data_IF_462252253994
#
_entry.id   IF_462252253994
#
_cell.length_a   1.000
_cell.length_b   1.000
_cell.length_c   1.000
_cell.angle_alpha   90.00
_cell.angle_beta   90.00
_cell.angle_gamma   90.00
#
_symmetry.space_group_name_H-M   'P 1'
#
loop_
_entity.id
_entity.type
_entity.pdbx_description
1 polymer ?
#
# COMPACT_ATOMS: atom_id res chain seq x y z
N UNK A 1 39.99 12.89 -42.67
CA UNK A 1 39.60 13.40 -41.55
C UNK A 1 38.00 14.03 -41.42
N UNK A 2 37.29 13.01 -40.70
CA UNK A 2 37.26 11.91 -40.36
C UNK A 2 36.85 11.91 -39.20
N UNK A 3 36.33 11.53 -37.93
CA UNK A 3 36.26 11.27 -36.41
C UNK A 3 35.02 12.83 -36.06
N UNK A 4 34.16 12.55 -35.06
CA UNK A 4 33.85 11.12 -34.80
C UNK A 4 32.14 11.55 -34.30
N UNK A 5 31.25 10.54 -34.11
CA UNK A 5 30.00 10.24 -33.55
C UNK A 5 30.02 9.56 -32.37
N UNK A 6 29.22 10.72 -30.94
CA UNK A 6 29.60 9.70 -29.87
C UNK A 6 28.10 9.46 -29.49
N UNK A 7 27.72 8.40 -29.96
CA UNK A 7 26.30 8.15 -29.48
C UNK A 7 26.28 7.66 -27.76
N UNK A 8 25.43 7.92 -26.84
CA UNK A 8 25.52 7.68 -25.14
C UNK A 8 25.03 6.12 -25.30
N UNK A 9 26.07 5.65 -24.13
CA UNK A 9 26.05 3.82 -24.49
C UNK A 9 25.16 3.25 -23.26
N UNK A 10 24.70 2.33 -23.78
CA UNK A 10 23.51 1.77 -22.79
C UNK A 10 24.69 0.53 -21.44
N UNK A 11 24.15 0.96 -20.43
CA UNK A 11 24.66 -0.26 -19.67
C UNK A 11 24.23 0.63 -18.23
N UNK A 12 23.68 0.05 -17.28
CA UNK A 12 23.02 -1.68 -16.66
C UNK A 12 21.85 -1.90 -16.14
N UNK A 13 21.55 -3.72 -16.67
CA UNK A 13 20.67 -3.88 -15.59
C UNK A 13 21.08 -4.25 -14.08
N UNK A 14 20.04 -4.01 -13.53
CA UNK A 14 19.94 -4.78 -11.49
C UNK A 14 19.07 -5.58 -11.76
N UNK A 15 19.65 -6.62 -11.03
CA UNK A 15 18.38 -7.82 -10.82
C UNK A 15 18.64 -8.19 -9.66
N UNK A 16 17.00 -8.53 -9.56
CA UNK A 16 15.84 -8.51 -8.88
C UNK A 16 16.55 -9.39 -7.50
N UNK A 17 17.52 -9.71 -7.10
CA UNK A 17 17.88 -10.67 -5.70
C UNK A 17 19.39 -10.35 -5.35
N UNK A 18 19.67 -9.05 -4.41
CA UNK A 18 20.94 -9.32 -3.84
C UNK A 18 20.52 -9.95 -2.10
N UNK A 19 21.02 -10.39 -1.74
CA UNK A 19 20.77 -10.78 -0.34
C UNK A 19 22.34 -9.82 0.49
N UNK A 20 21.39 -9.08 1.21
CA UNK A 20 22.33 -8.40 2.17
C UNK A 20 23.05 -9.59 3.26
N UNK A 21 24.05 -9.85 3.42
CA UNK A 21 24.88 -10.22 4.51
C UNK A 21 24.73 -9.61 5.54
N UNK A 22 24.63 -9.72 6.79
CA UNK A 22 24.87 -9.09 8.38
C UNK A 22 26.34 -9.05 8.63
N UNK A 23 27.05 -8.21 8.33
CA UNK A 23 28.17 -7.99 8.77
C UNK A 23 28.48 -7.35 10.16
N UNK A 24 28.64 -7.99 11.40
CA UNK A 24 28.80 -7.44 12.47
C UNK A 24 30.00 -6.68 13.03
N UNK A 25 29.65 -5.45 13.72
CA UNK A 25 30.67 -4.60 14.20
C UNK A 25 30.42 -4.17 15.64
N UNK A 26 31.51 -4.86 16.46
CA UNK A 26 31.31 -4.32 17.58
C UNK A 26 30.71 -2.91 18.31
N UNK A 27 30.12 -3.02 19.14
CA UNK A 27 29.73 -1.78 19.96
C UNK A 27 30.28 -1.16 21.46
N UNK A 28 31.13 -0.93 21.44
CA UNK A 28 32.08 -0.01 22.57
C UNK A 28 30.99 0.99 23.41
N UNK A 29 30.38 0.37 24.43
CA UNK A 29 29.64 1.04 25.64
C UNK A 29 30.28 0.41 27.06
N UNK A 30 31.01 0.94 27.45
CA UNK A 30 31.19 0.47 29.16
C UNK A 30 30.03 0.93 30.31
N UNK A 31 30.26 -0.13 31.14
CA UNK A 31 28.76 -0.21 31.81
C UNK A 31 29.63 1.07 32.94
N UNK A 32 29.26 1.60 33.75
CA UNK A 32 29.89 1.91 34.93
C UNK A 32 28.51 2.12 36.13
N UNK A 33 28.78 1.20 37.20
CA UNK A 33 27.76 0.93 37.69
C UNK A 33 28.13 2.28 39.49
N UNK A 34 26.83 2.68 39.54
CA UNK A 34 26.69 2.88 40.95
C UNK A 34 25.06 2.82 41.41
N UNK A 35 25.51 2.14 42.38
CA UNK A 35 24.27 1.58 43.53
C UNK A 35 23.86 2.63 44.54
N UNK A 36 22.64 2.11 44.85
CA UNK A 36 22.09 2.80 45.81
C UNK A 36 20.45 2.13 46.26
N UNK A 37 20.82 1.53 47.26
CA UNK A 37 19.66 0.91 48.20
C UNK A 37 19.23 1.90 49.16
N UNK A 38 17.83 1.57 49.10
CA UNK A 38 17.14 1.90 50.76
C UNK A 38 15.56 1.55 50.51
N UNK A 39 14.93 0.75 51.35
CA UNK A 39 13.98 0.11 51.64
C UNK A 39 12.26 1.17 52.01
N UNK A 40 11.26 0.07 52.22
CA UNK A 40 10.27 0.23 53.24
C UNK A 40 9.16 1.50 52.87
N UNK A 41 7.92 1.16 53.00
CA UNK A 41 7.46 -0.10 53.50
C UNK A 41 5.27 0.12 53.12
N UNK A 42 4.42 -1.12 53.01
CA UNK A 42 3.38 -2.04 53.24
C UNK A 42 2.21 -0.57 52.96
N UNK A 43 1.08 -1.10 52.51
CA UNK A 43 -0.07 -0.80 53.32
C UNK A 43 -1.27 -1.55 51.90
N UNK A 44 -2.31 -2.10 52.90
CA UNK A 44 -3.29 -3.11 52.21
C UNK A 44 -4.47 -2.48 51.79
N UNK A 45 -5.03 -3.18 50.73
CA UNK A 45 -6.69 -3.71 50.80
C UNK A 45 -7.94 -2.82 50.67
N UNK A 46 -8.94 -3.27 50.00
CA UNK A 46 -9.64 -4.18 49.54
C UNK A 46 -10.20 -4.74 47.76
N UNK A 47 -10.17 -5.26 46.73
CA UNK A 47 -11.39 -5.84 46.02
C UNK A 47 -12.76 -4.91 45.73
N UNK A 48 -12.18 -4.92 44.31
CA UNK A 48 -13.65 -5.56 43.96
C UNK A 48 -13.08 -6.13 42.21
N UNK A 49 -13.88 -7.48 41.34
CA UNK A 49 -13.38 -8.47 40.68
C UNK A 49 -13.92 -8.11 39.23
N UNK A 50 -13.65 -8.24 38.14
CA UNK A 50 -13.98 -8.59 36.63
C UNK A 50 -12.99 -9.00 36.22
N UNK A 51 -12.86 -10.45 35.65
CA UNK A 51 -11.72 -10.59 34.69
C UNK A 51 -11.71 -10.76 33.18
N UNK A 52 -10.94 -10.81 32.45
CA UNK A 52 -11.21 -11.43 31.39
C UNK A 52 -9.52 -12.19 31.00
N UNK A 53 -9.69 -13.73 30.40
CA UNK A 53 -8.69 -14.50 30.35
C UNK A 53 -6.87 -13.95 30.22
N UNK A 54 -6.27 -15.03 31.55
CA UNK A 54 -4.73 -14.94 31.28
C UNK A 54 -4.43 -15.68 30.32
N UNK A 55 -3.33 -15.38 29.54
CA UNK A 55 -2.17 -16.44 28.63
C UNK A 55 -1.14 -16.59 29.88
N UNK A 56 -1.01 -17.55 30.17
CA UNK A 56 0.13 -17.25 31.32
C UNK A 56 1.77 -17.73 30.88
N UNK A 57 2.62 -17.00 31.32
CA UNK A 57 3.74 -17.44 31.11
C UNK A 57 4.51 -18.17 31.77
N UNK A 58 4.84 -19.42 31.56
CA UNK A 58 5.09 -21.10 32.33
C UNK A 58 6.86 -21.25 31.74
N UNK A 59 7.30 -21.17 32.76
CA UNK A 59 8.67 -21.70 32.90
C UNK A 59 9.24 -22.51 31.60
N UNK A 60 10.26 -22.19 30.97
CA UNK A 60 11.18 -23.31 30.14
C UNK A 60 11.71 -24.26 30.57
N UNK A 61 11.58 -25.97 30.11
CA UNK A 61 12.33 -27.16 30.00
C UNK A 61 13.59 -27.10 29.87
N UNK A 62 13.94 -27.97 30.48
CA UNK A 62 15.43 -28.30 30.37
C UNK A 62 15.95 -28.85 29.11
N UNK A 63 17.36 -28.56 28.59
CA UNK A 63 17.90 -29.60 27.30
C UNK A 63 17.32 -31.18 27.41
N UNK A 64 16.83 -31.29 26.19
CA UNK A 64 16.65 -32.55 25.50
C UNK A 64 17.39 -32.64 24.29
N UNK A 65 18.22 -33.85 24.06
CA UNK A 65 19.04 -34.11 23.13
C UNK A 65 18.72 -33.79 21.75
N UNK A 66 19.45 -33.60 20.55
CA UNK A 66 18.92 -33.68 19.05
C UNK A 66 18.92 -35.36 18.50
N UNK A 67 17.46 -35.31 18.76
CA UNK A 67 17.26 -37.21 17.87
C UNK A 67 16.58 -36.73 16.38
N UNK A 68 17.59 -37.38 15.47
CA UNK A 68 17.54 -37.22 13.96
C UNK A 68 16.01 -37.04 13.76
N UNK A 69 15.52 -35.91 12.93
CA UNK A 69 14.62 -36.02 11.54
C UNK A 69 13.27 -35.93 11.95
N UNK A 70 12.64 -34.68 12.04
CA UNK A 70 11.33 -34.39 11.74
C UNK A 70 11.40 -33.11 10.57
N UNK A 71 10.23 -32.77 10.03
CA UNK A 71 9.65 -31.87 9.09
C UNK A 71 10.06 -30.12 9.12
N UNK A 72 10.97 -30.13 8.52
CA UNK A 72 11.36 -28.31 8.60
C UNK A 72 10.14 -27.78 8.45
N UNK A 73 9.56 -26.84 9.46
CA UNK A 73 8.07 -26.39 9.29
C UNK A 73 7.96 -25.49 8.41
N UNK A 74 7.34 -25.59 7.28
CA UNK A 74 7.05 -24.89 5.80
C UNK A 74 6.22 -23.68 6.10
N UNK A 75 6.75 -22.43 6.51
CA UNK A 75 5.94 -20.85 6.65
C UNK A 75 4.92 -20.77 5.41
N UNK A 76 3.53 -20.38 5.99
CA UNK A 76 2.46 -20.53 5.04
C UNK A 76 2.59 -19.89 4.13
N UNK A 77 3.16 -18.19 4.42
CA UNK A 77 3.49 -17.17 3.64
C UNK A 77 5.02 -17.16 3.30
N UNK A 78 5.50 -16.53 2.10
CA UNK A 78 6.19 -16.31 1.65
C UNK A 78 6.46 -14.43 1.05
N UNK A 79 7.58 -13.65 0.73
CA UNK A 79 7.18 -12.63 0.66
C UNK A 79 7.98 -12.75 -1.26
N UNK A 80 6.35 -11.82 -1.35
CA UNK A 80 6.39 -11.67 -3.26
C UNK A 80 7.69 -10.60 -3.35
N UNK A 81 6.90 -9.00 -2.58
CA UNK A 81 7.76 -7.95 -3.24
C UNK A 81 7.84 -7.14 -1.77
N UNK A 82 9.49 -6.77 -1.41
CA UNK A 82 9.67 -5.59 -0.78
C UNK A 82 10.68 -4.73 -1.27
N UNK A 83 10.32 -3.16 -0.60
CA UNK A 83 11.27 -2.24 -1.63
C UNK A 83 10.86 -0.89 0.28
N UNK A 84 12.29 -0.60 -0.13
CA UNK A 84 12.49 0.81 1.34
C UNK A 84 12.67 2.04 0.27
N UNK A 85 12.27 3.31 0.48
CA UNK A 85 12.93 4.34 -0.14
C UNK A 85 12.99 5.63 1.42
N UNK A 86 14.08 6.13 1.93
CA UNK A 86 14.23 6.08 3.13
C UNK A 86 14.04 5.63 4.33
N UNK A 87 12.75 6.10 4.88
CA UNK A 87 11.74 6.18 6.10
C UNK A 87 10.78 5.33 5.62
N UNK A 88 9.64 5.08 4.48
CA UNK A 88 9.04 4.73 3.73
C UNK A 88 9.22 3.04 3.49
N UNK A 89 8.72 2.06 3.99
CA UNK A 89 8.62 0.59 3.71
C UNK A 89 7.50 -0.28 3.33
N UNK A 90 7.68 -1.01 2.19
CA UNK A 90 6.02 -1.36 1.67
C UNK A 90 6.81 -3.24 1.30
N UNK A 91 6.00 -4.12 2.26
CA UNK A 91 6.21 -5.77 1.59
C UNK A 91 5.08 -6.18 1.04
N UNK A 92 5.10 -7.11 0.43
CA UNK A 92 3.67 -7.96 -0.25
C UNK A 92 4.23 -9.52 0.53
N UNK A 93 3.14 -10.13 1.18
CA UNK A 93 3.11 -11.46 1.35
C UNK A 93 2.17 -12.30 0.78
N UNK A 94 2.23 -13.07 0.29
CA UNK A 94 1.42 -14.11 -0.29
C UNK A 94 1.63 -15.54 0.55
N UNK A 95 0.43 -16.20 0.51
CA UNK A 95 0.30 -18.37 0.98
C UNK A 95 0.80 -18.26 -0.07
N UNK A 96 1.48 -19.15 -0.15
CA UNK A 96 2.32 -20.43 -0.23
C UNK A 96 2.02 -21.10 -2.16
N UNK A 97 0.58 -21.28 -1.42
CA UNK A 97 -0.58 -21.78 -2.39
C UNK A 97 -1.18 -21.00 -3.68
N UNK A 98 -0.71 -19.22 -3.29
CA UNK A 98 -1.26 -19.02 -4.12
C UNK A 98 0.13 -18.14 -5.22
N UNK A 99 1.00 -18.35 -4.81
CA UNK A 99 2.59 -17.75 -5.43
C UNK A 99 2.72 -18.03 -7.06
N UNK A 100 2.74 -19.36 -7.04
CA UNK A 100 2.76 -19.31 -8.90
C UNK A 100 2.05 -18.51 -9.45
N UNK A 101 0.89 -18.10 -8.87
CA UNK A 101 -0.27 -17.17 -10.07
C UNK A 101 -0.37 -15.79 -9.61
N UNK A 102 0.75 -15.25 -8.81
CA UNK A 102 1.12 -13.84 -8.98
C UNK A 102 2.06 -13.81 -10.30
N UNK A 103 1.89 -12.78 -11.47
CA UNK A 103 3.31 -12.79 -12.14
C UNK A 103 3.07 -11.02 -12.57
N UNK A 104 3.89 -11.09 -13.45
CA UNK A 104 3.80 -9.12 -13.64
C UNK A 104 4.42 -8.29 -12.55
N UNK A 105 5.41 -8.27 -11.72
CA UNK A 105 5.76 -7.66 -10.05
C UNK A 105 6.39 -6.50 -10.89
N UNK A 106 6.05 -5.25 -10.51
CA UNK A 106 6.53 -4.51 -11.05
C UNK A 106 6.60 -3.29 -9.65
N UNK A 107 7.44 -2.26 -9.25
CA UNK A 107 7.60 -1.40 -8.16
C UNK A 107 8.30 -0.31 -9.08
N UNK A 108 7.48 0.78 -8.29
CA UNK A 108 7.73 1.99 -8.75
C UNK A 108 7.79 3.72 -6.96
N UNK A 109 8.09 4.07 -6.98
CA UNK A 109 9.27 4.89 -6.26
C UNK A 109 8.84 6.68 -6.65
N UNK A 110 8.08 7.12 -6.22
CA UNK A 110 8.11 8.70 -6.09
C UNK A 110 8.73 9.53 -4.90
N UNK A 111 9.51 10.13 -5.09
CA UNK A 111 10.51 11.38 -4.01
C UNK A 111 9.65 12.79 -4.20
N UNK A 112 8.62 13.03 -3.13
CA UNK A 112 8.14 14.26 -2.19
C UNK A 112 8.77 15.11 -1.57
N UNK A 113 10.05 14.71 -1.23
CA UNK A 113 10.87 15.72 -0.13
C UNK A 113 10.90 17.11 -1.03
N UNK A 114 11.85 17.89 0.17
CA UNK A 114 12.27 19.63 -0.73
C UNK A 114 12.60 19.30 -1.79
N UNK A 115 12.32 20.62 -2.86
CA UNK A 115 12.58 20.94 -3.97
C UNK A 115 11.92 19.29 -5.21
N UNK A 116 10.95 18.67 -4.41
CA UNK A 116 10.31 17.53 -4.94
C UNK A 116 11.21 16.30 -5.58
N UNK A 117 12.26 16.09 -4.74
CA UNK A 117 12.95 15.04 -4.63
C UNK A 117 13.88 14.56 -3.68
N UNK A 118 14.03 15.55 -2.74
CA UNK A 118 15.25 15.39 -1.97
C UNK A 118 14.36 15.29 -0.14
N UNK A 119 14.25 14.13 0.15
CA UNK A 119 13.12 14.19 1.37
C UNK A 119 12.57 12.67 1.80
N UNK A 120 11.96 12.76 3.08
CA UNK A 120 11.11 11.19 3.54
C UNK A 120 10.38 11.43 3.64
N UNK A 121 10.05 11.92 2.06
CA UNK A 121 8.82 12.17 1.93
C UNK A 121 8.33 11.34 0.24
N UNK A 122 7.17 11.10 0.02
CA UNK A 122 7.23 10.24 -1.37
C UNK A 122 5.94 9.10 -0.78
N UNK A 123 6.15 7.83 -2.13
CA UNK A 123 5.46 6.68 -2.26
C UNK A 123 6.87 5.37 -2.77
N UNK A 124 5.91 4.61 -2.41
CA UNK A 124 6.34 2.83 -2.97
C UNK A 124 5.20 2.40 -3.16
N UNK A 125 5.18 2.24 -4.73
CA UNK A 125 4.32 1.53 -5.58
C UNK A 125 4.52 0.52 -5.87
N UNK A 126 3.74 -0.92 -5.33
CA UNK A 126 3.49 -2.63 -5.78
C UNK A 126 2.87 -3.01 -6.44
N UNK A 127 2.74 -2.67 -7.93
CA UNK A 127 1.87 -3.36 -9.34
C UNK A 127 2.47 -4.96 -9.70
N UNK A 128 1.20 -6.22 -9.04
CA UNK A 128 1.01 -7.44 -9.59
C UNK A 128 -0.20 -7.82 -10.26
N UNK A 129 0.08 -8.82 -11.00
CA UNK A 129 -1.14 -9.43 -11.45
C UNK A 129 -1.44 -10.63 -10.44
N UNK A 130 -2.89 -11.22 -10.03
CA UNK A 130 -2.95 -11.93 -9.58
C UNK A 130 -4.09 -12.93 -10.61
N UNK A 131 -3.55 -14.35 -11.28
CA UNK A 131 -4.91 -14.72 -11.98
C UNK A 131 -4.85 -13.83 -13.40
N UNK A 132 -6.23 -13.28 -13.81
CA UNK A 132 -6.33 -11.75 -14.87
C UNK A 132 -6.36 -10.60 -13.78
N UNK A 133 -6.36 -11.07 -12.49
CA UNK A 133 -6.77 -9.61 -12.08
C UNK A 133 -5.58 -8.59 -11.82
N UNK A 134 -4.84 -7.48 -12.04
CA UNK A 134 -4.60 -6.37 -11.51
C UNK A 134 -4.79 -5.68 -10.23
N UNK A 135 -3.75 -5.95 -9.19
CA UNK A 135 -3.33 -5.03 -8.36
C UNK A 135 -2.36 -3.89 -8.25
N UNK A 136 -2.67 -3.31 -7.40
CA UNK A 136 -1.72 -2.20 -6.77
C UNK A 136 -1.98 -1.78 -5.52
N UNK A 137 -0.57 -1.52 -5.27
CA UNK A 137 -0.56 -1.21 -3.43
C UNK A 137 0.17 -0.03 -3.32
N UNK A 138 0.03 0.93 -2.90
CA UNK A 138 0.85 2.08 -2.69
C UNK A 138 0.66 2.86 -1.07
N UNK A 139 2.14 2.95 -0.66
CA UNK A 139 2.05 2.66 0.43
C UNK A 139 2.92 4.68 0.27
N UNK A 140 2.50 5.77 1.38
CA UNK A 140 2.86 6.82 0.95
C UNK A 140 3.06 7.35 2.45
N UNK A 141 4.01 8.56 2.25
CA UNK A 141 4.54 9.68 3.78
C UNK A 141 4.33 10.56 2.99
N UNK A 142 3.09 11.54 2.89
CA UNK A 142 2.66 12.65 2.67
C UNK A 142 3.40 14.07 3.61
N UNK A 143 3.17 15.27 2.86
CA UNK A 143 3.67 16.03 3.54
C UNK A 143 3.07 16.57 5.28
N UNK A 144 3.98 16.69 6.10
CA UNK A 144 3.56 16.85 7.58
C UNK A 144 3.61 18.47 7.65
N UNK A 145 2.36 18.47 8.59
CA UNK A 145 2.41 20.31 8.72
C UNK A 145 1.00 20.34 9.40
N UNK A 146 0.79 21.26 10.05
CA UNK A 146 -0.46 21.82 11.04
C UNK A 146 -0.50 23.64 10.93
N UNK A 147 -0.17 24.03 9.85
CA UNK A 147 -0.63 25.34 9.46
C UNK A 147 -1.50 25.47 7.98
N UNK A 148 -2.49 26.17 7.91
CA UNK A 148 -3.36 26.42 6.86
C UNK A 148 -2.52 26.37 6.08
N UNK A 149 -3.45 25.29 4.96
CA UNK A 149 -2.89 25.37 3.29
C UNK A 149 -1.81 24.33 3.69
N UNK A 150 -1.59 23.74 4.45
CA UNK A 150 -0.55 22.58 4.49
C UNK A 150 -1.29 21.07 4.12
N UNK A 151 -2.54 21.13 3.90
CA UNK A 151 -3.71 19.79 3.15
C UNK A 151 -3.51 20.70 1.67
N UNK A 152 -3.41 21.38 1.22
CA UNK A 152 -2.83 21.85 0.07
C UNK A 152 -1.79 21.18 -0.74
N UNK A 153 -0.41 21.09 0.12
CA UNK A 153 0.85 20.63 -0.34
C UNK A 153 0.35 18.96 -0.31
N UNK A 154 -0.79 18.20 0.75
CA UNK A 154 -0.95 16.79 0.32
C UNK A 154 -1.68 16.47 -0.16
N UNK A 155 -2.54 17.04 -0.84
CA UNK A 155 -3.21 17.02 -2.35
C UNK A 155 -2.14 16.78 -3.64
N UNK A 156 -1.09 17.92 -3.29
CA UNK A 156 -0.41 18.22 -4.53
C UNK A 156 0.28 16.94 -4.59
N UNK A 157 0.93 15.98 -3.47
CA UNK A 157 2.20 15.09 -3.44
C UNK A 157 0.99 14.12 -3.96
N UNK A 158 -0.25 13.79 -3.49
CA UNK A 158 -1.09 12.93 -3.94
C UNK A 158 -1.49 12.61 -5.58
N UNK A 159 -1.69 14.30 -6.04
CA UNK A 159 -1.85 14.38 -7.64
C UNK A 159 0.12 13.86 -8.29
N UNK A 160 0.80 14.41 -7.76
CA UNK A 160 1.90 13.97 -8.24
C UNK A 160 2.87 12.94 -8.29
N UNK A 161 2.28 11.88 -7.47
CA UNK A 161 2.50 10.65 -7.07
C UNK A 161 1.81 9.71 -8.00
N UNK A 162 0.45 10.04 -8.35
CA UNK A 162 -0.51 9.18 -9.19
C UNK A 162 0.41 9.94 -10.88
N UNK A 163 0.40 11.23 -11.27
CA UNK A 163 1.25 10.87 -12.57
C UNK A 163 2.33 11.06 -12.54
N UNK A 164 3.36 10.52 -11.51
CA UNK A 164 5.12 10.20 -11.35
C UNK A 164 4.69 8.55 -11.11
N UNK A 165 4.38 7.89 -10.90
CA UNK A 165 3.97 6.17 -10.72
C UNK A 165 4.09 6.12 -12.21
N UNK A 166 4.69 5.01 -12.47
CA UNK A 166 4.58 4.49 -13.73
C UNK A 166 5.25 2.70 -13.66
N UNK A 167 4.13 2.03 -14.27
CA UNK A 167 4.97 0.17 -14.42
C UNK A 167 5.72 0.27 -15.93
N UNK A 168 6.44 -0.59 -15.79
CA UNK A 168 6.70 -0.53 -17.36
C UNK A 168 6.36 -1.87 -18.10
N UNK A 169 6.33 -1.65 -19.00
CA UNK A 169 5.08 -2.50 -20.12
C UNK A 169 6.26 -3.94 -20.36
N UNK A 170 5.22 -4.92 -20.49
CA UNK A 170 6.11 -6.84 -20.62
C UNK A 170 5.94 -6.64 -21.67
N UNK A 171 6.60 -6.79 -22.64
CA UNK A 171 6.87 -6.54 -24.17
C UNK A 171 6.66 -8.29 -24.29
N UNK A 172 6.27 -9.25 -25.31
CA UNK A 172 5.99 -10.11 -25.39
C UNK A 172 4.41 -11.01 -24.85
N UNK A 173 3.65 -10.55 -24.43
CA UNK A 173 2.28 -11.15 -23.60
C UNK A 173 1.21 -10.39 -23.99
N UNK A 174 0.05 -11.19 -24.34
CA UNK A 174 -1.12 -10.25 -24.74
C UNK A 174 -2.07 -10.14 -23.40
N UNK A 175 -0.85 -10.59 -22.67
CA UNK A 175 -1.88 -9.57 -21.30
C UNK A 175 -2.07 -8.49 -20.66
N UNK A 176 -2.94 -7.64 -20.48
CA UNK A 176 -3.36 -6.17 -20.40
C UNK A 176 -2.35 -5.97 -19.02
N UNK A 177 -1.34 -5.35 -19.40
CA UNK A 177 -0.27 -4.81 -18.03
C UNK A 177 -0.44 -3.47 -18.22
N UNK A 178 -0.99 -2.97 -16.72
CA UNK A 178 -1.65 -1.16 -16.07
C UNK A 178 -0.16 -0.77 -16.13
N UNK A 179 -0.28 0.60 -16.51
CA UNK A 179 1.68 1.37 -16.79
C UNK A 179 0.73 2.34 -15.67
N UNK A 180 -0.17 3.00 -15.05
CA UNK A 180 -0.25 3.87 -13.75
C UNK A 180 -0.87 3.28 -12.90
N UNK A 181 -1.85 3.96 -11.26
CA UNK A 181 -2.13 3.32 -10.92
C UNK A 181 -3.36 3.02 -11.01
N UNK A 182 -4.38 4.22 -11.71
CA UNK A 182 -5.71 3.78 -12.13
C UNK A 182 -6.04 3.13 -13.01
N UNK A 183 -4.83 2.40 -13.74
CA UNK A 183 -5.19 1.39 -14.76
C UNK A 183 -5.98 -0.05 -13.80
N UNK A 184 -5.05 -0.12 -12.95
CA UNK A 184 -5.40 -1.18 -11.78
C UNK A 184 -7.04 -1.59 -11.58
N UNK A 185 -7.39 -3.24 -11.53
CA UNK A 185 -8.58 -3.27 -11.19
C UNK A 185 -9.01 -3.09 -9.68
N UNK A 186 -7.79 -3.54 -8.86
CA UNK A 186 -8.04 -3.47 -7.86
C UNK A 186 -7.06 -2.98 -6.61
N UNK A 187 -7.47 -1.50 -6.11
CA UNK A 187 -6.12 -0.58 -5.84
C UNK A 187 -6.13 -0.36 -3.94
N UNK A 188 -5.19 -0.30 -3.24
CA UNK A 188 -5.16 0.33 -1.64
C UNK A 188 -4.29 1.07 -2.14
N UNK A 189 -4.72 2.00 -1.82
CA UNK A 189 -3.88 3.08 -1.03
C UNK A 189 -3.90 3.27 0.78
N UNK A 190 -2.36 3.49 1.04
CA UNK A 190 -1.94 3.40 2.74
C UNK A 190 -0.90 4.04 3.00
N UNK A 191 -0.73 4.54 4.02
CA UNK A 191 0.05 4.92 5.12
C UNK A 191 0.16 6.26 5.63
N UNK A 192 1.17 6.74 6.33
CA UNK A 192 0.75 7.99 7.03
C UNK A 192 0.58 9.86 5.98
N UNK A 193 -0.65 9.61 5.92
CA UNK A 193 -0.84 10.61 5.17
C UNK A 193 -1.24 11.82 5.65
N UNK A 194 -0.79 11.94 6.70
CA UNK A 194 -0.61 13.69 7.46
C UNK A 194 -1.53 14.10 7.65
N UNK A 195 -2.77 14.43 7.01
CA UNK A 195 -3.81 15.16 7.26
C UNK A 195 -4.31 15.10 8.59
N UNK A 196 -4.73 16.48 9.30
CA UNK A 196 -5.24 17.09 10.10
C UNK A 196 -6.27 16.96 10.42
N UNK A 197 -7.06 17.40 12.01
CA UNK A 197 -8.39 17.90 12.19
C UNK A 197 -7.95 19.46 12.34
N UNK A 198 -9.15 19.85 10.99
CA UNK A 198 -9.28 21.45 11.01
C UNK A 198 -10.03 22.22 12.47
N UNK A 199 -9.55 21.96 13.93
CA UNK A 199 -9.77 22.47 15.07
C UNK A 199 -8.84 22.68 15.74
N UNK A 200 -8.99 23.24 17.13
CA UNK A 200 -7.73 23.93 17.75
C UNK A 200 -7.56 22.81 18.96
N UNK A 201 -6.24 22.81 19.41
CA UNK A 201 -5.87 21.48 20.32
C UNK A 201 -7.13 21.14 21.40
N UNK A 202 -7.47 22.44 21.86
CA UNK A 202 -8.38 22.63 22.99
C UNK A 202 -9.44 21.82 22.73
N UNK A 203 -10.15 22.07 21.39
CA UNK A 203 -11.65 21.88 20.88
C UNK A 203 -11.27 20.23 20.81
N UNK A 204 -10.59 19.99 20.29
CA UNK A 204 -9.95 18.20 19.92
C UNK A 204 -9.69 17.63 20.77
N UNK A 205 -9.11 17.62 22.11
CA UNK A 205 -9.31 17.25 23.14
C UNK A 205 -10.43 17.25 23.84
N UNK A 206 -11.12 17.80 23.90
CA UNK A 206 -12.46 17.59 24.69
C UNK A 206 -13.23 16.75 23.92
N UNK A 207 -13.44 16.51 22.51
CA UNK A 207 -13.96 15.41 21.26
C UNK A 207 -13.48 14.45 21.67
N UNK A 208 -12.06 14.47 21.92
CA UNK A 208 -11.47 12.94 22.49
C UNK A 208 -11.71 12.20 23.76
N UNK A 209 -11.85 12.93 24.63
CA UNK A 209 -12.58 12.66 26.21
C UNK A 209 -13.52 12.27 25.92
N UNK A 210 -14.53 13.17 25.28
CA UNK A 210 -15.98 12.45 25.31
C UNK A 210 -16.29 11.07 23.79
N UNK A 211 -15.13 10.56 23.44
CA UNK A 211 -15.24 9.80 22.54
C UNK A 211 -16.05 10.55 21.40
N UNK A 212 -16.22 11.15 20.83
CA UNK A 212 -16.88 11.86 19.72
C UNK A 212 -16.44 11.92 18.51
N UNK A 213 -16.02 10.91 18.00
CA UNK A 213 -15.62 10.13 17.20
C UNK A 213 -15.86 10.86 15.37
N UNK A 214 -17.70 11.12 15.37
CA UNK A 214 -18.18 11.74 14.31
C UNK A 214 -17.66 13.04 14.48
N UNK A 215 -17.82 14.01 15.40
CA UNK A 215 -18.09 15.38 15.24
C UNK A 215 -16.56 15.82 14.91
N UNK A 216 -15.29 14.83 15.36
CA UNK A 216 -14.08 14.91 14.99
C UNK A 216 -13.75 14.93 13.41
N UNK A 217 -14.32 14.10 13.21
CA UNK A 217 -14.30 13.78 11.59
C UNK A 217 -14.93 14.60 10.27
N UNK A 218 -15.93 15.40 10.89
CA UNK A 218 -16.39 16.09 10.11
C UNK A 218 -15.59 17.30 10.36
N UNK A 219 -14.49 17.23 11.11
CA UNK A 219 -13.80 18.24 10.43
C UNK A 219 -11.99 17.56 10.43
N UNK A 220 -12.08 16.45 9.70
CA UNK A 220 -11.19 15.64 8.83
C UNK A 220 -10.68 16.75 7.91
N UNK A 221 -9.74 17.40 7.70
CA UNK A 221 -9.16 17.30 6.27
C UNK A 221 -9.09 16.29 5.42
N UNK A 222 -9.00 15.40 5.31
CA UNK A 222 -8.88 14.83 4.03
C UNK A 222 -10.08 14.23 3.83
N UNK A 223 -11.54 13.95 4.42
CA UNK A 223 -12.67 13.90 4.32
C UNK A 223 -12.99 15.71 4.05
N UNK A 224 -12.68 16.36 4.04
CA UNK A 224 -13.16 17.96 3.68
C UNK A 224 -12.61 18.04 2.40
N UNK A 225 -11.43 17.63 1.72
CA UNK A 225 -10.68 17.92 0.34
C UNK A 225 -11.32 16.65 -0.77
N UNK A 226 -11.94 15.31 -0.05
CA UNK A 226 -12.34 14.52 -0.95
C UNK A 226 -13.91 14.66 -0.96
N UNK A 227 -14.61 15.66 0.02
CA UNK A 227 -16.06 16.13 -0.23
C UNK A 227 -16.19 17.10 -1.28
N UNK A 228 -15.14 17.90 -1.14
CA UNK A 228 -14.48 19.24 -2.09
C UNK A 228 -14.11 18.87 -3.74
N UNK A 229 -13.88 17.21 -3.83
CA UNK A 229 -13.37 16.97 -5.26
C UNK A 229 -11.92 17.06 -5.08
N UNK A 230 -11.29 17.64 -4.37
CA UNK A 230 -9.89 18.20 -4.24
C UNK A 230 -8.65 17.43 -4.01
N UNK A 231 -9.04 16.24 -3.77
CA UNK A 231 -8.16 15.12 -3.78
C UNK A 231 -9.09 13.48 -3.95
N UNK A 232 -8.28 12.28 -4.33
CA UNK A 232 -8.87 10.93 -4.09
C UNK A 232 -10.20 10.86 -4.73
N UNK A 233 -10.47 11.40 -6.04
CA UNK A 233 -11.12 11.09 -6.42
C UNK A 233 -12.39 9.88 -7.13
N UNK A 234 -13.58 9.10 -6.40
CA UNK A 234 -14.09 8.36 -6.58
C UNK A 234 -13.44 6.93 -5.59
N UNK A 235 -12.15 7.57 -4.99
CA UNK A 235 -11.97 6.63 -3.86
C UNK A 235 -12.73 6.36 -2.35
N UNK A 236 -12.51 4.76 -1.96
CA UNK A 236 -13.43 4.73 -0.90
C UNK A 236 -12.26 4.99 0.72
N UNK A 237 -13.20 5.07 1.12
CA UNK A 237 -12.25 5.14 2.88
C UNK A 237 -13.66 4.24 3.76
N UNK A 238 -13.34 3.49 4.67
CA UNK A 238 -13.61 3.20 5.81
C UNK A 238 -14.39 3.67 6.77
N UNK A 239 -15.21 3.26 7.46
CA UNK A 239 -16.31 4.31 8.30
C UNK A 239 -14.89 3.87 10.03
N UNK A 240 -14.32 5.16 10.07
CA UNK A 240 -13.46 5.47 11.16
C UNK A 240 -14.34 4.71 12.88
N UNK A 241 -13.75 4.18 13.48
CA UNK A 241 -14.52 3.88 14.60
C UNK A 241 -13.68 4.11 15.86
N UNK A 242 -12.29 3.93 15.25
CA UNK A 242 -11.07 4.29 16.47
C UNK A 242 -10.79 5.95 17.07
N UNK A 243 -10.13 5.59 17.77
CA UNK A 243 -9.11 7.36 18.52
C UNK A 243 -8.08 7.25 17.46
N UNK A 244 -7.92 8.76 17.31
CA UNK A 244 -7.08 9.38 16.49
C UNK A 244 -5.30 8.99 16.67
N UNK A 245 -4.88 8.12 15.24
CA UNK A 245 -3.62 8.10 15.23
C UNK A 245 -2.65 8.30 15.60
N UNK A 246 -2.70 9.48 15.88
CA UNK A 246 -1.08 10.22 16.24
C UNK A 246 -1.88 11.83 16.98
N UNK A 247 -0.89 12.18 17.55
CA UNK A 247 0.42 11.74 18.48
C UNK A 247 0.22 10.97 19.79
N UNK A 248 1.32 10.03 20.29
CA UNK A 248 0.98 9.46 21.28
C UNK A 248 2.11 10.31 22.04
N UNK A 249 2.24 10.34 23.25
CA UNK A 249 3.78 10.11 24.46
C UNK A 249 4.41 9.00 24.24
N UNK A 250 5.76 8.88 24.44
CA UNK A 250 6.52 7.70 24.25
C UNK A 250 5.90 7.00 25.00
N UNK A 251 6.20 5.50 24.66
CA UNK A 251 5.35 4.71 25.83
C UNK A 251 3.93 4.45 26.05
N UNK A 252 3.39 5.62 26.27
CA UNK A 252 2.05 5.78 26.49
C UNK A 252 0.58 6.17 25.65
N UNK A 253 -0.25 5.39 26.46
CA UNK A 253 -1.18 5.75 25.64
C UNK A 253 -2.26 7.66 26.04
N UNK A 254 -1.45 8.06 26.69
CA UNK A 254 -1.66 9.61 26.16
C UNK A 254 -1.07 10.49 24.98
N UNK A 255 -2.09 11.67 24.57
CA UNK A 255 -1.48 12.41 23.50
C UNK A 255 -0.41 13.38 23.75
N UNK A 256 -0.02 13.75 22.78
CA UNK A 256 1.20 14.16 23.18
C UNK A 256 1.21 15.68 23.72
N UNK A 257 1.72 16.37 24.82
CA UNK A 257 1.68 17.47 25.59
C UNK A 257 0.75 18.01 26.29
N UNK A 258 -0.28 16.49 27.04
CA UNK A 258 -1.00 16.24 28.00
C UNK A 258 -0.02 16.84 28.85
N UNK A 259 1.03 16.05 29.49
CA UNK A 259 1.76 16.28 30.65
C UNK A 259 2.37 17.91 30.33
N UNK A 260 2.51 18.73 31.93
CA UNK A 260 3.12 20.34 31.75
C UNK A 260 4.52 20.34 31.38
N UNK A 261 5.29 18.82 31.06
CA UNK A 261 6.54 18.78 30.48
C UNK A 261 6.83 19.82 29.43
N UNK A 262 7.96 20.72 29.48
CA UNK A 262 7.54 22.45 28.47
C UNK A 262 8.78 21.44 27.27
N UNK A 263 8.95 20.01 27.17
CA UNK A 263 9.85 19.54 26.66
C UNK A 263 9.13 18.78 25.11
N UNK A 264 7.90 18.97 24.99
CA UNK A 264 6.84 17.64 24.07
C UNK A 264 6.37 19.32 23.34
N UNK A 265 6.48 19.09 21.90
CA UNK A 265 5.98 20.04 21.25
C UNK A 265 4.18 19.99 20.69
N UNK A 266 3.87 20.34 21.76
CA UNK A 266 2.08 20.17 21.35
C UNK A 266 1.95 20.10 19.89
N UNK A 267 1.01 18.60 19.94
CA UNK A 267 0.65 17.97 18.58
C UNK A 267 -1.06 17.97 18.86
N UNK A 268 -1.77 18.48 17.41
CA UNK A 268 -3.27 18.05 17.71
C UNK A 268 -3.47 16.63 17.53
N UNK A 269 -4.44 16.12 18.22
CA UNK A 269 -4.55 14.51 17.57
C UNK A 269 -5.68 14.20 16.24
N UNK A 270 -4.79 13.87 15.57
CA UNK A 270 -5.36 13.47 14.45
C UNK A 270 -5.28 11.95 13.28
N UNK A 271 -5.89 11.53 12.38
CA UNK A 271 -6.04 10.16 11.79
C UNK A 271 -4.90 10.87 10.28
N UNK A 272 -3.79 10.66 10.78
CA UNK A 272 -2.29 10.43 9.85
C UNK A 272 -2.52 8.63 9.01
N UNK A 273 -2.74 8.02 9.76
CA UNK A 273 -2.57 7.02 8.79
C UNK A 273 -4.01 5.94 8.38
N UNK A 274 -4.05 5.83 7.34
CA UNK A 274 -5.41 6.11 6.53
C UNK A 274 -5.02 4.89 5.45
N UNK A 275 -5.86 4.10 5.69
CA UNK A 275 -6.18 3.03 4.23
C UNK A 275 -7.53 3.12 3.24
N UNK A 276 -7.19 3.82 2.04
CA UNK A 276 -7.85 4.38 1.22
C UNK A 276 -8.29 3.03 -0.19
N UNK A 277 -9.30 2.65 -0.82
CA UNK A 277 -9.45 2.01 -2.41
C UNK A 277 -9.83 2.42 -3.31
N UNK A 278 -9.73 1.80 -4.57
CA UNK A 278 -10.12 2.20 -5.33
C UNK A 278 -10.23 1.12 -6.57
N UNK A 279 -11.46 1.17 -7.50
CA UNK A 279 -11.38 0.03 -8.48
C UNK A 279 -12.48 -0.63 -7.92
N UNK A 280 -13.18 -1.97 -9.18
CA UNK A 280 -14.40 -3.00 -8.85
C UNK A 280 -13.78 -4.22 -7.86
N UNK A 281 -14.75 -4.88 -7.23
CA UNK A 281 -14.03 -6.14 -6.86
C UNK A 281 -13.60 -6.40 -5.40
N UNK A 282 -13.36 -5.36 -4.71
CA UNK A 282 -13.05 -4.85 -3.19
C UNK A 282 -14.00 -4.06 -2.30
N UNK A 283 -14.23 -5.36 -1.35
CA UNK A 283 -14.73 -4.82 0.02
C UNK A 283 -14.21 -4.96 0.62
N UNK A 284 -14.26 -3.63 1.64
CA UNK A 284 -13.75 -3.62 3.08
C UNK A 284 -14.12 -4.51 4.45
N UNK A 285 -13.61 -5.30 4.74
CA UNK A 285 -14.59 -6.36 5.87
C UNK A 285 -14.06 -5.81 7.48
N UNK A 286 -13.05 -5.26 7.13
CA UNK A 286 -12.40 -4.57 8.80
C UNK A 286 -11.30 -3.01 8.32
N UNK A 287 -11.38 -2.20 9.82
CA UNK A 287 -10.78 -0.58 9.18
C UNK A 287 -10.70 -0.53 10.85
N UNK A 288 -9.24 -1.00 11.57
CA UNK A 288 -9.00 -1.11 12.76
C UNK A 288 -7.88 -0.40 13.43
N UNK A 289 -7.44 0.38 13.86
CA UNK A 289 -6.64 0.32 15.16
C UNK A 289 -5.70 -0.42 15.93
N UNK A 290 -4.69 -0.71 15.66
CA UNK A 290 -3.42 -0.88 16.69
C UNK A 290 -3.11 -0.43 18.13
N UNK A 291 -2.36 -1.02 19.14
CA UNK A 291 -2.65 -0.61 20.78
C UNK A 291 -0.89 -0.83 20.48
N UNK A 292 0.04 -1.15 19.61
CA UNK A 292 1.20 -1.02 19.61
C UNK A 292 2.10 0.37 20.05
N UNK A 293 2.24 0.61 21.78
CA UNK A 293 3.07 1.75 22.23
C UNK A 293 4.54 2.02 21.62
N UNK A 294 4.49 1.32 20.50
CA UNK A 294 6.26 1.48 19.88
C UNK A 294 6.61 2.66 19.39
N UNK A 295 5.63 3.38 19.04
CA UNK A 295 5.40 4.70 17.95
C UNK A 295 5.10 5.45 18.39
N UNK A 296 5.30 7.28 19.05
CA UNK A 296 4.06 8.27 18.34
C UNK A 296 2.74 8.05 17.82
N UNK A 297 2.81 6.87 16.45
CA UNK A 297 1.56 6.67 16.07
C UNK A 297 1.17 5.56 16.75
N UNK A 298 -0.59 5.42 15.67
CA UNK A 298 -0.50 3.44 16.07
C UNK A 298 -1.19 3.11 15.22
N UNK A 299 -0.79 1.79 14.59
CA UNK A 299 -1.01 1.03 13.94
C UNK A 299 -2.09 0.94 13.27
N UNK A 300 -2.42 0.83 12.28
CA UNK A 300 -3.65 0.73 11.12
C UNK A 300 -3.96 -0.61 10.55
N UNK A 301 -4.88 -1.29 10.85
CA UNK A 301 -5.26 -2.24 9.81
C UNK A 301 -6.36 -2.34 8.74
N UNK A 302 -6.42 -3.06 7.96
CA UNK A 302 -7.77 -3.04 6.69
C UNK A 302 -7.88 -4.44 5.99
N UNK A 303 -9.02 -5.55 6.49
CA UNK A 303 -9.21 -6.89 5.64
C UNK A 303 -10.07 -6.29 4.26
N UNK A 304 -9.93 -7.17 3.72
CA UNK A 304 -10.50 -6.62 1.98
C UNK A 304 -11.05 -7.92 1.73
N UNK A 305 -11.93 -8.10 1.30
CA UNK A 305 -12.27 -8.95 0.51
C UNK A 305 -12.05 -8.91 -1.11
N UNK A 306 -11.10 -9.76 -1.82
CA UNK A 306 -10.93 -9.18 -3.12
C UNK A 306 -11.55 -10.33 -4.24
N UNK A 307 -12.08 -9.58 -5.23
CA UNK A 307 -12.75 -10.62 -6.50
C UNK A 307 -11.84 -10.97 -7.24
N UNK A 308 -11.20 -12.09 -7.42
CA UNK A 308 -10.52 -12.13 -8.41
C UNK A 308 -10.76 -13.17 -9.94
N UNK A 309 -10.71 -12.71 -11.24
CA UNK A 309 -10.65 -13.79 -12.13
C UNK A 309 -9.45 -14.35 -12.80
N UNK A 310 -9.91 -15.78 -12.76
CA UNK A 310 -9.12 -16.94 -13.03
C UNK A 310 -9.47 -17.61 -14.30
N UNK A 311 -8.68 -17.90 -15.59
CA UNK A 311 -8.83 -18.87 -16.65
C UNK A 311 -8.91 -19.86 -15.66
N UNK A 312 -10.42 -20.54 -15.96
CA UNK A 312 -10.60 -21.99 -15.81
C UNK A 312 -9.91 -22.71 -17.58
N UNK A 313 -8.17 -23.29 -17.62
CA UNK A 313 -7.68 -23.98 -18.30
C UNK A 313 -8.99 -25.67 -18.45
N UNK A 314 -9.42 -25.58 -17.90
CA UNK A 314 -10.22 -27.30 -18.11
C UNK A 314 -11.62 -26.58 -19.41
N UNK A 315 -11.52 -25.79 -19.37
CA UNK A 315 -12.71 -25.38 -20.76
C UNK A 315 -11.99 -25.10 -21.80
N UNK A 316 -10.75 -24.55 -21.17
CA UNK A 316 -10.03 -24.43 -23.16
C UNK A 316 -9.75 -25.34 -23.26
N UNK A 317 -9.04 -26.78 -22.82
CA UNK A 317 -8.84 -27.89 -22.91
C UNK A 317 -10.05 -28.69 -23.47
N UNK A 318 -11.39 -28.48 -23.08
CA UNK A 318 -12.62 -29.19 -23.93
C UNK A 318 -12.65 -28.55 -25.25
N UNK A 319 -12.84 -27.07 -25.27
CA UNK A 319 -12.39 -26.82 -26.26
C UNK A 319 -11.50 -27.05 -28.14
N UNK A 320 -10.60 -27.17 -27.36
CA UNK A 320 -9.66 -27.51 -27.86
C UNK A 320 -9.24 -29.08 -28.26
N UNK A 321 -10.20 -29.94 -27.64
CA UNK A 321 -10.46 -31.47 -28.01
C UNK A 321 -11.57 -31.73 -28.54
N UNK A 322 -12.58 -30.72 -29.00
CA UNK A 322 -13.77 -30.18 -29.69
C UNK A 322 -14.01 -29.85 -31.08
N UNK A 323 -12.72 -29.46 -31.13
CA UNK A 323 -12.30 -28.69 -32.58
C UNK A 323 -11.39 -29.88 -33.65
N UNK A 324 -12.23 -30.91 -34.12
CA UNK A 324 -11.75 -31.91 -34.75
C UNK A 324 -12.90 -32.57 -35.66
N UNK A 325 -13.89 -31.50 -36.26
CA UNK A 325 -14.47 -31.67 -37.54
C UNK A 325 -14.66 -30.46 -38.14
N UNK A 326 -13.99 -30.37 -40.06
CA UNK A 326 -13.72 -29.26 -40.42
C UNK A 326 -15.36 -29.06 -41.39
N UNK A 327 -15.04 -27.62 -41.50
CA UNK A 327 -15.63 -27.37 -42.90
C UNK A 327 -14.47 -25.77 -43.02
N UNK A 328 -13.93 -26.98 -44.46
CA UNK A 328 -12.62 -26.49 -45.46
C UNK A 328 -13.82 -25.25 -46.67
N UNK A 329 -14.62 -24.38 -46.39
CA UNK A 329 -14.95 -23.88 -48.02
C UNK A 329 -13.61 -23.07 -48.34
N UNK A 330 -13.71 -23.97 -49.22
CA UNK A 330 -12.67 -23.80 -50.38
C UNK A 330 -12.50 -22.58 -51.15
N UNK A 331 -12.21 -21.37 -51.02
CA UNK A 331 -12.43 -20.13 -52.09
C UNK A 331 -11.09 -19.99 -52.49
N UNK A 332 -11.39 -21.18 -53.77
CA UNK A 332 -10.49 -20.75 -55.05
C UNK A 332 -11.28 -19.60 -55.69
N UNK A 333 -10.52 -19.14 -56.90
CA UNK A 333 -10.81 -17.47 -57.66
C UNK A 333 -11.34 -17.65 -58.56
N UNK A 334 -13.06 -17.09 -58.89
CA UNK A 334 -13.23 -17.40 -60.05
C UNK A 334 -12.62 -16.18 -61.04
N UNK A 335 -12.03 -16.51 -62.24
CA UNK A 335 -11.68 -15.90 -63.57
C UNK A 335 -12.63 -16.14 -64.80
N UNK A 336 -13.28 -15.46 -65.31
CA UNK A 336 -14.07 -15.06 -66.68
C UNK A 336 -14.47 -14.03 -66.60
N UNK A 337 -14.28 -12.65 -67.72
CA UNK A 337 -13.69 -12.77 -69.21
C UNK A 337 -14.36 -12.17 -69.93
N UNK A 338 -14.12 -10.99 -70.36
CA UNK A 338 -13.90 -9.99 -71.92
C UNK A 338 -15.70 -9.99 -72.26
N UNK A 339 -16.23 -9.38 -72.34
CA UNK A 339 -16.09 -7.82 -72.77
C UNK A 339 -16.94 -6.72 -72.11
N UNK A 340 -16.73 -5.52 -72.09
CA UNK A 340 -16.62 -4.51 -73.25
C UNK A 340 -16.58 -3.01 -72.95
N UNK A 341 -16.80 -2.01 -74.25
CA UNK A 341 -16.51 -0.72 -74.34
C UNK A 341 -17.48 0.09 -73.90
N UNK A 342 -17.17 1.41 -73.47
CA UNK A 342 -17.41 2.70 -73.22
C UNK A 342 -18.33 3.53 -74.47
N UNK A 343 -19.01 4.44 -74.39
CA UNK A 343 -18.92 5.51 -73.05
C UNK A 343 -20.00 6.60 -73.14
N UNK A 344 -20.03 7.87 -71.96
CA UNK A 344 -21.05 8.79 -71.72
C UNK A 344 -21.90 8.48 -71.04
N UNK A 345 -22.23 9.93 -69.98
CA UNK A 345 -23.62 9.86 -69.65
C UNK A 345 -23.21 10.84 -67.78
N UNK A 346 -23.60 12.23 -68.26
CA UNK A 346 -23.62 13.25 -66.76
C UNK A 346 -24.85 12.62 -66.24
N UNK A 347 -24.87 12.93 -64.76
CA UNK A 347 -25.93 13.61 -64.16
C UNK A 347 -26.15 13.43 -62.65
N UNK A 348 -26.41 14.09 -62.01
CA UNK A 348 -26.44 14.48 -60.06
C UNK A 348 -27.67 13.45 -59.82
N UNK A 349 -27.89 12.90 -58.69
CA UNK A 349 -29.03 13.69 -57.94
C UNK A 349 -28.54 13.62 -56.08
N UNK A 350 -28.62 14.42 -55.33
CA UNK A 350 -29.18 14.17 -53.60
C UNK A 350 -30.49 13.92 -53.72
N UNK A 351 -30.67 12.87 -52.58
CA UNK A 351 -31.42 13.42 -51.65
C UNK A 351 -31.59 12.34 -49.86
N UNK A 352 -31.52 12.74 -48.81
CA UNK A 352 -31.94 12.48 -47.39
C UNK A 352 -30.90 11.09 -47.16
#
# INVERSE_FOLDING_TARGET
>A
MEGDILAPRLDRRYSVNDRVMYGSRPSDYQANYHRWEDENNDGESPSTVFSPMSYGYGNAPPYVEETNGTAAGHTRYCLVASKQMVGLFLMVWARREIKSDIRNLKVSCVGRGLMGYLGNKGSISVSMLLHQTSFCFVCSHLTSGHKDGDEHRRNSDVMEILRKTRFPMVYGQYERSAETVLEHDRIVWLGDLNYRIALSYRAVKALVEMRDWKALLEKDQLRSEQRGGRVFPGWNEGRIYFPPTYKYSNNSDKYAGEDMNQKEKKRTPAWCDRILWYGRGLSQLSYVRGESRFSDHRPVYSMFSAEVESINHSRIQKMSSSSSQLDIEELLPYSYGYTDINPYGYTDLNFY
#
